data_IF_134300058288
#
_entry.id   IF_134300058288
#
_cell.length_a   1.000
_cell.length_b   1.000
_cell.length_c   1.000
_cell.angle_alpha   90.00
_cell.angle_beta   90.00
_cell.angle_gamma   90.00
#
_symmetry.space_group_name_H-M   'P 1'
#
loop_
_entity.id
_entity.type
_entity.pdbx_description
1 polymer ?
#
# COMPACT_ATOMS: atom_id res chain seq x y z
N UNK A 1 -4.94 8.83 22.01
CA UNK A 1 -5.28 8.54 20.92
C UNK A 1 -4.25 9.25 19.96
N UNK A 2 -3.38 8.62 19.26
CA UNK A 2 -2.24 9.32 18.17
C UNK A 2 -2.25 8.23 17.11
N UNK A 3 -2.95 9.39 15.89
CA UNK A 3 -2.51 9.53 14.38
C UNK A 3 -3.47 8.17 13.91
N UNK A 4 -3.90 8.79 12.12
CA UNK A 4 -2.78 9.82 11.17
C UNK A 4 -4.30 10.02 10.41
N UNK A 5 -4.31 11.23 9.83
CA UNK A 5 -4.62 12.23 9.41
C UNK A 5 -5.55 11.93 7.75
N UNK A 6 -6.42 12.57 7.23
CA UNK A 6 -7.33 12.44 5.98
C UNK A 6 -6.24 13.25 5.58
N UNK A 7 -6.39 11.92 3.84
CA UNK A 7 -5.72 12.49 2.54
C UNK A 7 -5.82 14.12 2.32
N UNK A 8 -4.41 14.38 1.44
CA UNK A 8 -4.42 15.76 1.13
C UNK A 8 -3.32 15.56 -0.11
N UNK A 9 -3.78 16.21 -1.25
CA UNK A 9 -2.23 16.90 -2.87
C UNK A 9 -2.41 15.81 -3.44
N UNK A 10 -3.50 15.75 -4.32
CA UNK A 10 -2.97 15.37 -5.90
C UNK A 10 -2.06 16.31 -6.59
N UNK A 11 -0.32 16.27 -6.65
CA UNK A 11 0.38 16.81 -6.73
C UNK A 11 1.40 16.39 -8.07
N UNK A 12 0.95 17.04 -9.22
CA UNK A 12 1.95 16.19 -10.48
C UNK A 12 3.03 15.67 -9.97
N UNK A 13 3.36 14.31 -10.10
CA UNK A 13 4.45 13.71 -9.72
C UNK A 13 5.09 13.90 -10.73
N UNK A 14 6.31 14.63 -11.29
CA UNK A 14 7.31 14.52 -12.55
C UNK A 14 8.03 13.12 -12.08
N UNK A 15 8.65 12.00 -12.94
CA UNK A 15 8.92 10.57 -13.03
C UNK A 15 7.85 9.75 -13.64
N UNK A 16 8.46 8.54 -13.57
CA UNK A 16 7.77 7.48 -14.23
C UNK A 16 6.48 7.38 -13.50
N UNK A 17 5.29 7.38 -14.07
CA UNK A 17 3.64 7.59 -13.28
C UNK A 17 3.62 5.85 -12.42
N UNK A 18 3.20 5.96 -11.38
CA UNK A 18 3.18 4.62 -10.00
C UNK A 18 2.40 3.74 -11.09
N UNK A 19 2.22 2.30 -11.32
CA UNK A 19 1.62 1.74 -11.55
C UNK A 19 0.33 1.62 -11.00
N UNK A 20 0.38 1.85 -9.59
CA UNK A 20 -0.28 1.56 -8.32
C UNK A 20 -0.95 2.86 -7.92
N UNK A 21 -2.26 3.24 -7.66
CA UNK A 21 -2.76 4.68 -7.12
C UNK A 21 -2.74 4.46 -5.49
N UNK A 22 -2.77 5.47 -4.86
CA UNK A 22 -2.70 5.56 -3.34
C UNK A 22 -3.73 5.10 -2.96
N UNK A 23 -5.10 4.87 -3.29
CA UNK A 23 -6.03 3.98 -3.15
C UNK A 23 -6.10 2.83 -3.22
N UNK A 24 -5.47 2.06 -3.63
CA UNK A 24 -5.01 0.48 -3.74
C UNK A 24 -4.41 0.30 -3.15
N UNK A 25 -3.22 1.05 -2.47
CA UNK A 25 -2.32 1.04 -1.33
C UNK A 25 -3.05 0.77 0.13
N UNK A 26 -4.03 2.13 -0.08
CA UNK A 26 -4.83 1.76 1.11
C UNK A 26 -5.93 0.66 1.42
N UNK A 27 -6.35 0.23 0.19
CA UNK A 27 -7.03 -0.89 0.58
C UNK A 27 -6.24 -2.18 0.99
N UNK A 28 -4.44 -2.50 0.16
CA UNK A 28 -4.20 -3.51 0.58
C UNK A 28 -3.64 -3.32 2.11
N UNK A 29 -3.35 -2.05 2.77
CA UNK A 29 -2.84 -1.84 3.73
C UNK A 29 -4.02 -2.62 5.07
N UNK A 30 -5.52 -2.66 4.48
CA UNK A 30 -6.47 -2.99 5.02
C UNK A 30 -6.72 -4.21 5.26
N UNK A 31 -6.58 -5.48 4.24
CA UNK A 31 -6.73 -6.55 3.86
C UNK A 31 -4.93 -7.34 4.55
N UNK A 32 -4.09 -6.95 4.70
CA UNK A 32 -2.68 -7.29 5.41
C UNK A 32 -3.17 -6.91 6.73
N UNK A 33 -3.63 -5.65 7.25
CA UNK A 33 -4.23 -5.77 8.59
C UNK A 33 -5.34 -6.46 9.56
N UNK A 34 -6.20 -7.08 8.33
CA UNK A 34 -7.13 -8.27 8.45
C UNK A 34 -6.66 -9.44 8.53
N UNK A 35 -5.25 -9.64 8.65
CA UNK A 35 -4.62 -11.10 8.59
C UNK A 35 -4.25 -11.58 6.77
N UNK A 36 -4.57 -10.66 6.43
CA UNK A 36 -4.84 -11.59 4.39
C UNK A 36 -3.11 -12.13 4.20
N UNK A 37 -2.69 -12.90 3.76
CA UNK A 37 -1.63 -13.15 3.41
C UNK A 37 -0.83 -12.25 2.60
N UNK A 38 0.48 -11.79 2.65
CA UNK A 38 0.82 -10.89 2.08
C UNK A 38 1.15 -11.33 0.35
N UNK A 39 0.91 -12.77 0.32
CA UNK A 39 1.38 -13.38 -1.09
C UNK A 39 0.00 -13.37 -1.90
N UNK A 40 -1.03 -13.23 -1.18
CA UNK A 40 -2.38 -13.83 -1.57
C UNK A 40 -2.95 -11.72 -2.54
N UNK A 41 -2.38 -10.87 -1.16
CA UNK A 41 -2.63 -9.48 -1.71
C UNK A 41 -1.36 -8.94 -3.19
N UNK A 42 -0.37 -9.93 -3.17
CA UNK A 42 0.43 -9.25 -4.41
C UNK A 42 -0.51 -10.06 -5.67
N UNK A 43 -0.95 -11.10 -5.37
CA UNK A 43 -1.75 -11.63 -6.76
C UNK A 43 -2.66 -10.85 -6.75
N UNK A 44 -3.27 -10.42 -5.90
CA UNK A 44 -4.44 -9.57 -6.55
C UNK A 44 -4.18 -8.19 -6.83
N UNK A 45 -2.70 -7.61 -6.55
CA UNK A 45 -2.96 -5.69 -7.08
C UNK A 45 -1.44 -6.04 -8.36
N UNK A 46 -1.12 -7.44 -8.54
CA UNK A 46 0.06 -7.73 -9.50
C UNK A 46 1.44 -6.86 -9.09
N UNK A 47 1.33 -6.73 -7.55
CA UNK A 47 3.04 -6.12 -7.17
C UNK A 47 3.94 -7.13 -6.42
N UNK A 48 4.94 -6.69 -6.40
CA UNK A 48 6.15 -7.46 -5.63
C UNK A 48 6.56 -7.53 -4.43
N UNK A 49 5.99 -8.96 -3.84
CA UNK A 49 6.44 -8.94 -2.31
C UNK A 49 7.47 -8.04 -1.76
N UNK A 50 8.58 -7.60 -2.59
CA UNK A 50 9.72 -6.48 -1.94
C UNK A 50 8.91 -5.43 -1.99
N UNK A 51 7.70 -5.04 -3.20
CA UNK A 51 7.28 -3.60 -2.59
C UNK A 51 6.12 -3.35 -1.77
N UNK A 52 5.54 -4.71 -1.09
CA UNK A 52 4.82 -4.75 -0.23
C UNK A 52 5.34 -5.13 1.14
N UNK A 53 6.82 -5.29 1.57
CA UNK A 53 7.43 -5.42 2.66
C UNK A 53 8.07 -4.04 2.66
N UNK A 54 8.46 -3.05 1.72
CA UNK A 54 9.14 -1.84 1.82
C UNK A 54 7.61 -1.09 2.27
N UNK A 55 6.58 -1.29 1.53
CA UNK A 55 5.44 -0.63 2.63
C UNK A 55 4.43 -0.70 3.47
N UNK A 56 4.54 -2.08 4.10
CA UNK A 56 4.09 -2.48 5.67
C UNK A 56 4.99 -3.55 5.97
N UNK A 57 6.34 -2.95 6.73
CA UNK A 57 7.34 -3.90 7.20
C UNK A 57 6.52 -4.70 7.98
N UNK A 58 6.88 -6.00 7.79
CA UNK A 58 6.50 -6.80 9.19
C UNK A 58 6.95 -5.97 10.83
N UNK A 59 6.26 -5.37 11.76
CA UNK A 59 6.31 -4.58 12.73
C UNK A 59 5.36 -6.04 13.85
N UNK A 60 6.53 -6.53 14.22
CA UNK A 60 5.90 -7.41 14.94
C UNK A 60 5.57 -6.50 16.51
#
# INVERSE_FOLDING_TARGET
>A
MRFYCVATIQGRIGGRRPKSSSEQWAQAGRLIRAGVPRQQVAIIYDVGLSTLYKKFPARC
#
